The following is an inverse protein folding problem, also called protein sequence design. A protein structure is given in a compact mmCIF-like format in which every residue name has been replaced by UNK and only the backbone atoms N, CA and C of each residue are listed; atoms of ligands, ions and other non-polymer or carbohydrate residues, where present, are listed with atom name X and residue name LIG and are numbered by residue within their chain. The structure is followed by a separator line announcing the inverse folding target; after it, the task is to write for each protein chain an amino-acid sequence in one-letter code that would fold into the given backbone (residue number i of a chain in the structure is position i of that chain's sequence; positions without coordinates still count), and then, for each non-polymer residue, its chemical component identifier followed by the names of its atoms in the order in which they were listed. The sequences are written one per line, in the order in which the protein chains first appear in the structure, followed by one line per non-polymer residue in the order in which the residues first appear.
data_IF_261123441828
#
_entry.id   IF_261123441828
#
_cell.length_a   1.000
_cell.length_b   1.000
_cell.length_c   1.000
_cell.angle_alpha   90.00
_cell.angle_beta   90.00
_cell.angle_gamma   90.00
#
_symmetry.space_group_name_H-M   'P 1'
#
loop_
_entity.id
_entity.type
_entity.pdbx_description
1 polymer ?
#
# COMPACT_ATOMS: atom_id res chain seq x y z
N UNK A 1 -7.70 7.32 19.86
CA UNK A 1 -6.68 7.94 19.19
C UNK A 1 -6.46 9.63 19.41
N UNK A 2 -5.37 9.55 19.54
CA UNK A 2 -4.35 10.66 20.62
C UNK A 2 -4.36 11.67 19.86
N UNK A 3 -3.65 11.03 18.72
CA UNK A 3 -3.14 12.36 17.84
C UNK A 3 -3.71 12.76 16.93
N UNK A 4 -3.98 14.90 16.52
CA UNK A 4 -4.84 15.28 15.75
C UNK A 4 -4.74 14.99 14.47
N UNK A 5 -3.83 14.38 13.55
CA UNK A 5 -3.54 14.39 12.26
C UNK A 5 -4.08 12.79 12.41
N UNK A 6 -3.93 11.77 13.25
CA UNK A 6 -4.96 10.81 12.70
C UNK A 6 -6.70 10.90 13.49
N UNK A 7 -6.66 12.03 14.10
CA UNK A 7 -8.01 12.24 14.23
C UNK A 7 -8.57 12.91 13.30
N UNK A 8 -8.08 14.02 12.55
CA UNK A 8 -8.30 14.06 11.23
C UNK A 8 -8.64 13.19 9.99
N UNK A 9 -7.32 12.67 9.84
CA UNK A 9 -7.78 11.26 9.04
C UNK A 9 -8.91 10.52 8.79
N UNK A 10 -9.32 9.81 10.15
CA UNK A 10 -10.10 9.47 10.68
C UNK A 10 -11.82 9.92 10.25
N UNK A 11 -11.91 11.22 10.63
CA UNK A 11 -12.94 11.92 10.23
C UNK A 11 -13.47 12.07 9.15
N UNK A 12 -12.39 12.45 8.47
CA UNK A 12 -12.24 12.56 6.84
C UNK A 12 -13.03 11.04 6.24
N UNK A 13 -12.17 9.66 6.47
CA UNK A 13 -12.54 8.54 6.41
C UNK A 13 -13.95 8.36 6.60
N UNK A 14 -14.18 8.43 7.76
CA UNK A 14 -15.76 8.26 8.26
C UNK A 14 -16.71 9.13 7.52
N UNK A 15 -16.48 10.23 7.59
CA UNK A 15 -17.63 11.22 6.25
C UNK A 15 -17.67 11.12 5.27
N UNK A 16 -16.99 10.22 4.49
CA UNK A 16 -16.96 10.22 3.16
C UNK A 16 -16.85 8.50 2.55
N UNK A 17 -16.96 7.46 3.70
CA UNK A 17 -16.77 6.15 3.47
C UNK A 17 -17.91 5.37 2.83
N UNK A 18 -18.64 6.00 2.59
CA UNK A 18 -19.53 5.76 1.39
C UNK A 18 -19.43 6.03 -0.10
N UNK A 19 -18.49 6.95 -0.33
CA UNK A 19 -17.64 7.53 -1.19
C UNK A 19 -16.20 7.12 -1.47
N UNK A 20 -15.28 6.71 -0.77
CA UNK A 20 -14.76 6.10 -1.21
C UNK A 20 -14.25 4.57 -1.23
N UNK A 21 -14.23 4.48 -2.36
CA UNK A 21 -13.95 3.23 -2.84
C UNK A 21 -12.44 2.74 -3.07
N UNK A 22 -11.77 3.11 -2.67
CA UNK A 22 -10.27 3.04 -2.71
C UNK A 22 -9.39 3.77 -1.34
N UNK A 23 -8.21 3.53 -0.70
CA UNK A 23 -7.59 4.15 0.01
C UNK A 23 -6.11 3.01 -0.16
N UNK A 24 -5.42 4.54 -0.24
CA UNK A 24 -3.57 3.99 -0.91
C UNK A 24 -2.93 5.12 0.60
N UNK A 25 -1.92 4.26 1.64
CA UNK A 25 -1.15 4.91 2.10
C UNK A 25 0.24 4.54 1.76
N UNK A 26 0.86 5.81 1.61
CA UNK A 26 2.57 5.87 0.83
C UNK A 26 3.47 5.57 2.18
N UNK A 27 4.25 4.75 1.84
CA UNK A 27 5.36 4.37 2.98
C UNK A 27 6.66 3.89 2.07
N UNK A 28 7.66 3.75 2.93
CA UNK A 28 9.13 3.27 2.55
C UNK A 28 9.88 2.31 3.56
N UNK A 29 10.58 1.54 3.46
CA UNK A 29 10.78 0.86 2.67
C UNK A 29 10.87 -0.65 1.98
N UNK A 30 10.74 -1.37 1.21
CA UNK A 30 10.87 -3.14 1.13
C UNK A 30 9.83 -3.26 -0.50
N UNK A 31 9.17 -1.86 -1.05
CA UNK A 31 8.81 -2.52 -2.59
C UNK A 31 7.66 -3.50 -2.58
N UNK A 32 7.07 -3.26 -1.52
CA UNK A 32 5.56 -3.94 -1.40
C UNK A 32 4.39 -3.41 -1.85
N UNK A 33 3.13 -4.01 -1.74
CA UNK A 33 1.50 -3.37 -1.69
C UNK A 33 0.95 -4.02 -1.11
N UNK A 34 0.87 -3.96 0.43
CA UNK A 34 0.41 -4.66 1.63
C UNK A 34 -1.46 -4.83 1.70
N UNK A 35 -1.63 -5.84 1.98
CA UNK A 35 -3.15 -5.72 1.50
C UNK A 35 -3.63 -6.16 3.21
N UNK A 36 -5.00 -5.81 4.28
CA UNK A 36 -5.11 -5.90 5.40
C UNK A 36 -5.67 -7.50 5.46
N UNK A 37 -5.37 -8.10 6.72
CA UNK A 37 -5.03 -6.90 8.14
C UNK A 37 -3.71 -7.07 8.36
N UNK A 38 -3.38 -6.28 9.23
CA UNK A 38 -2.02 -5.90 9.64
C UNK A 38 -1.77 -6.45 11.18
N UNK A 39 -3.11 -6.21 12.00
CA UNK A 39 -3.22 -6.70 13.09
C UNK A 39 -2.79 -7.90 13.88
N UNK A 40 -3.00 -9.04 12.71
CA UNK A 40 -2.56 -10.32 13.43
C UNK A 40 -2.37 -11.50 11.88
N UNK A 41 -1.43 -12.50 12.40
CA UNK A 41 -0.90 -13.27 11.15
C UNK A 41 -2.38 -13.95 10.67
N UNK A 42 -2.24 -14.66 9.69
CA UNK A 42 -3.25 -15.44 8.79
C UNK A 42 -4.90 -15.07 9.52
N UNK A 43 -4.96 -13.96 9.37
CA UNK A 43 -6.27 -13.14 8.95
C UNK A 43 -6.61 -12.04 7.84
N UNK A 44 -7.24 -12.73 7.69
CA UNK A 44 -7.90 -11.67 6.09
C UNK A 44 -9.51 -11.02 5.74
N UNK A 45 -9.39 -9.85 5.18
CA UNK A 45 -10.54 -9.22 5.12
C UNK A 45 -11.73 -10.80 4.01
N UNK A 46 -13.00 -10.67 4.32
CA UNK A 46 -13.59 -11.32 2.94
C UNK A 46 -13.54 -11.89 1.76
N UNK A 47 -13.55 -10.60 1.45
CA UNK A 47 -12.75 -9.73 -0.20
C UNK A 47 -10.91 -10.34 -0.72
N UNK A 48 -10.81 -10.49 0.40
CA UNK A 48 -9.08 -11.24 0.08
C UNK A 48 -8.94 -11.52 -1.50
N UNK A 49 -9.14 -12.13 -1.89
CA UNK A 49 -9.28 -12.38 -3.52
C UNK A 49 -9.16 -11.80 -4.40
N UNK A 50 -10.36 -10.43 -4.07
CA UNK A 50 -10.71 -9.42 -4.95
C UNK A 50 -9.04 -8.09 -4.14
N UNK A 51 -8.49 -8.33 -3.38
CA UNK A 51 -7.25 -7.15 -2.82
C UNK A 51 -6.24 -8.02 -3.34
N UNK A 52 -5.88 -9.27 -3.45
CA UNK A 52 -4.61 -10.01 -4.36
C UNK A 52 -4.49 -9.87 -5.95
N UNK A 53 -6.10 -10.17 -6.72
CA UNK A 53 -5.98 -9.32 -7.36
C UNK A 53 -6.03 -8.01 -8.57
N UNK A 54 -6.22 -7.11 -7.58
CA UNK A 54 -5.72 -5.89 -7.75
C UNK A 54 -4.23 -5.24 -7.68
N UNK A 55 -4.03 -6.24 -6.54
CA UNK A 55 -2.37 -5.58 -6.10
C UNK A 55 -1.85 -6.34 -7.06
N UNK A 56 -2.12 -7.90 -7.82
CA UNK A 56 -1.34 -7.89 -8.56
C UNK A 56 -1.18 -7.27 -9.47
N UNK A 57 -2.58 -6.65 -10.47
CA UNK A 57 -2.81 -5.88 -11.28
C UNK A 57 -1.87 -4.44 -11.27
N UNK A 58 -1.89 -3.81 -9.85
CA UNK A 58 -1.36 -2.88 -9.69
C UNK A 58 0.16 -3.14 -9.94
N UNK A 59 0.72 -4.00 -9.06
CA UNK A 59 2.27 -4.40 -9.34
C UNK A 59 2.93 -4.84 -10.88
N UNK A 60 2.06 -5.27 -11.70
CA UNK A 60 2.52 -6.02 -12.97
C UNK A 60 2.12 -4.28 -13.27
N UNK A 61 2.06 -3.08 -12.99
CA UNK A 61 1.78 -1.99 -13.84
C UNK A 61 2.80 -1.00 -13.60
N UNK A 62 3.23 -1.47 -12.16
CA UNK A 62 4.93 -0.58 -12.04
C UNK A 62 6.00 -1.58 -12.46
N UNK A 63 6.26 -2.48 -12.45
CA UNK A 63 6.70 -3.43 -13.45
C UNK A 63 7.08 -2.93 -14.85
N UNK A 64 5.67 -2.66 -15.40
CA UNK A 64 6.23 -2.15 -17.16
C UNK A 64 6.68 -0.75 -17.10
N UNK A 65 6.88 0.03 -16.03
CA UNK A 65 7.69 1.33 -16.20
C UNK A 65 9.45 0.96 -16.46
N UNK A 66 9.66 0.70 -15.27
CA UNK A 66 11.48 0.42 -15.01
C UNK A 66 12.00 -1.25 -14.80
N UNK A 67 10.64 -2.09 -14.48
CA UNK A 67 11.36 -3.13 -14.27
C UNK A 67 11.49 -3.76 -13.21
N UNK A 68 11.04 -2.73 -11.95
CA UNK A 68 10.98 -3.41 -10.87
C UNK A 68 9.68 -3.90 -9.78
N UNK A 69 9.72 -4.52 -9.13
CA UNK A 69 8.73 -6.27 -8.83
C UNK A 69 8.20 -5.53 -7.28
N UNK A 70 7.05 -5.05 -7.29
CA UNK A 70 6.01 -5.11 -5.58
C UNK A 70 6.00 -6.32 -5.64
N UNK A 71 5.95 -7.12 -4.39
CA UNK A 71 5.27 -8.18 -3.60
C UNK A 71 4.14 -7.65 -3.05
N UNK A 72 3.13 -8.40 -3.77
CA UNK A 72 1.70 -8.32 -3.07
C UNK A 72 1.29 -9.42 -1.99
N UNK A 73 1.57 -8.91 -0.84
CA UNK A 73 0.94 -9.82 0.17
C UNK A 73 0.22 -9.38 1.23
N UNK A 74 -0.32 -10.47 2.23
CA UNK A 74 -1.04 -9.63 3.36
C UNK A 74 0.24 -8.90 4.16
N UNK A 75 -0.13 -7.85 5.07
CA UNK A 75 0.92 -6.72 5.66
C UNK A 75 1.25 -7.81 7.35
N UNK A 76 0.50 -8.63 8.12
CA UNK A 76 1.05 -9.20 8.98
C UNK A 76 1.90 -10.26 8.67
N UNK A 77 1.32 -10.80 7.66
CA UNK A 77 2.18 -12.04 6.91
C UNK A 77 3.34 -12.36 6.93
N UNK A 78 3.66 -11.07 5.64
CA UNK A 78 4.84 -10.97 5.07
C UNK A 78 6.02 -9.98 6.40
N UNK A 79 5.58 -8.94 7.06
CA UNK A 79 6.25 -8.44 7.71
C UNK A 79 5.87 -8.48 9.24
N UNK A 80 5.09 -8.48 10.36
CA UNK A 80 4.79 -9.01 11.28
C UNK A 80 3.31 -8.10 11.66
N UNK A 81 3.24 -8.67 12.82
CA UNK A 81 1.50 -8.17 13.40
C UNK A 81 1.74 -6.36 13.60
N UNK A 82 1.01 -5.72 13.39
CA UNK A 82 0.71 -4.09 13.87
C UNK A 82 -0.81 -3.50 13.84
N UNK A 83 -0.90 -3.32 15.12
CA UNK A 83 -2.20 -2.60 15.08
C UNK A 83 -2.28 -1.18 15.18
N UNK A 84 -3.70 -1.37 14.66
CA UNK A 84 -4.12 0.38 14.65
C UNK A 84 -3.13 1.32 13.26
N UNK A 85 -2.90 0.60 12.38
CA UNK A 85 -2.59 0.81 10.91
C UNK A 85 -3.75 1.47 10.57
N UNK A 86 -3.54 2.61 9.60
CA UNK A 86 -4.76 3.35 9.07
C UNK A 86 -5.58 2.83 7.86
N UNK A 87 -4.66 1.86 6.96
CA UNK A 87 -5.12 0.70 6.26
C UNK A 87 -6.42 -0.22 6.66
N UNK A 88 -5.86 -1.10 8.06
CA UNK A 88 -6.78 -1.77 8.81
C UNK A 88 -7.84 -0.58 9.17
N UNK A 89 -7.59 0.56 9.92
CA UNK A 89 -8.74 1.35 9.95
C UNK A 89 -10.02 1.69 9.15
N UNK A 90 -9.49 1.87 7.52
CA UNK A 90 -9.87 2.09 6.93
C UNK A 90 -10.81 0.82 5.97
N UNK A 91 -10.35 -0.56 6.06
CA UNK A 91 -11.09 -1.37 5.80
C UNK A 91 -11.91 -1.78 6.78
N UNK A 92 -11.55 -1.75 8.12
CA UNK A 92 -12.63 -1.93 9.16
C UNK A 92 -14.19 -1.20 9.01
N UNK A 93 -14.00 0.15 8.17
CA UNK A 93 -15.31 1.29 7.69
C UNK A 93 -16.31 0.61 6.60
N UNK A 94 -15.13 -0.22 5.97
CA UNK A 94 -15.79 -0.63 4.61
C UNK A 94 -15.10 0.10 3.64
N UNK A 95 -14.42 0.25 3.48
CA UNK A 95 -13.50 0.71 2.30
C UNK A 95 -12.91 -0.23 1.75
N UNK A 96 -13.61 -0.66 -0.02
CA UNK A 96 -13.06 -2.18 -0.49
C UNK A 96 -11.64 -2.02 -0.79
N UNK A 97 -11.44 -1.02 -1.64
CA UNK A 97 -9.92 -1.51 -1.98
C UNK A 97 -8.48 -0.57 -0.84
N UNK A 98 -7.92 -1.18 -0.51
CA UNK A 98 -6.99 -0.78 0.63
C UNK A 98 -5.90 -1.25 0.54
N UNK A 99 -4.08 -0.38 0.36
CA UNK A 99 -3.23 -0.97 0.57
C UNK A 99 -2.36 -0.15 0.89
N UNK A 100 -1.31 -0.65 1.92
CA UNK A 100 0.06 0.41 2.11
C UNK A 100 1.00 -0.05 1.29
N UNK A 101 1.44 0.57 0.29
CA UNK A 101 2.79 0.61 -0.41
C UNK A 101 4.08 1.58 0.03
N UNK A 102 4.86 0.17 0.60
CA UNK A 102 6.51 0.40 0.90
C UNK A 102 6.91 0.68 -0.61
N UNK A 103 7.18 1.82 -0.36
CA UNK A 103 8.30 2.19 -2.06
C UNK A 103 9.52 1.45 -1.87
N UNK A 104 10.28 2.33 -2.79
CA UNK A 104 11.97 1.48 -2.65
C UNK A 104 12.79 2.18 -1.53
N UNK A 105 13.36 2.32 -0.96
CA UNK A 105 14.75 0.50 -1.77
C UNK A 105 13.50 -0.57 -1.33
N UNK A 106 14.25 -1.97 -1.69
CA UNK A 106 13.52 -3.28 -1.82
C UNK A 106 14.26 -4.05 -2.11
N UNK A 107 13.74 -5.22 -1.43
CA UNK A 107 14.86 -6.82 -2.07
C UNK A 107 15.46 -7.18 -3.06
N UNK A 108 14.87 -5.94 -4.51
CA UNK A 108 15.41 -6.39 -5.54
C UNK A 108 16.39 -5.65 -5.93
N UNK A 109 17.42 -4.35 -5.08
CA UNK A 109 17.58 -3.37 -5.07
C UNK A 109 18.49 -4.09 -4.30
N UNK A 110 19.59 -5.13 -4.32
CA UNK A 110 19.88 -6.06 -3.41
C UNK A 110 21.23 -5.13 -2.60
N UNK A 111 22.18 -4.43 -3.53
CA UNK A 111 23.41 -3.57 -3.35
C UNK A 111 22.67 -2.55 -2.67
N UNK A 112 21.01 -1.85 -2.09
CA UNK A 112 21.10 -0.77 -2.07
C UNK A 112 20.14 -0.79 -1.30
N UNK A 113 19.39 -2.24 -0.66
CA UNK A 113 18.23 -1.82 0.67
C UNK A 113 18.77 -1.75 1.60
N UNK A 114 20.36 -2.52 2.28
CA UNK A 114 21.14 -2.18 3.24
C UNK A 114 21.79 -0.93 3.52
N UNK A 115 21.67 -0.56 1.79
CA UNK A 115 22.63 0.69 1.87
C UNK A 115 21.83 1.66 2.26
N UNK A 116 20.48 2.13 1.51
CA UNK A 116 19.99 3.18 1.58
C UNK A 116 19.03 3.36 2.73
N UNK A 117 17.93 2.36 2.75
CA UNK A 117 17.31 2.40 3.87
C UNK A 117 16.15 3.77 3.17
N UNK A 118 15.99 4.25 4.81
CA UNK A 118 15.49 5.60 4.06
C UNK A 118 16.22 6.61 3.33
N UNK A 119 17.40 6.26 3.20
CA UNK A 119 18.17 7.43 2.53
C UNK A 119 18.58 7.35 1.17
N UNK A 120 17.33 7.21 0.50
CA UNK A 120 17.22 6.57 -0.82
C UNK A 120 17.89 8.15 -1.47
N UNK A 121 18.83 7.98 -2.58
CA UNK A 121 19.44 9.09 -3.52
C UNK A 121 18.49 9.73 -4.00
N UNK A 122 18.24 10.99 -4.06
CA UNK A 122 17.66 11.25 -4.90
C UNK A 122 17.86 11.56 -6.04
N UNK A 123 18.26 10.91 -6.98
CA UNK A 123 18.29 10.66 -8.17
C UNK A 123 17.26 9.25 -8.56
N UNK A 124 16.68 8.47 -7.52
CA UNK A 124 15.32 7.74 -7.98
C UNK A 124 14.20 8.18 -7.09
N UNK A 125 14.27 9.37 -6.58
CA UNK A 125 12.72 10.07 -6.78
C UNK A 125 11.64 10.07 -8.02
N UNK A 126 13.01 10.76 -8.64
CA UNK A 126 11.51 10.69 -10.24
C UNK A 126 11.19 8.90 -10.67
N UNK A 127 12.10 7.94 -10.48
CA UNK A 127 12.42 6.85 -10.99
C UNK A 127 10.70 6.09 -10.20
N UNK A 128 11.11 6.33 -8.79
CA UNK A 128 9.70 5.81 -7.85
C UNK A 128 8.74 6.58 -8.23
N UNK A 129 8.45 7.21 -8.27
CA UNK A 129 7.32 8.02 -8.38
C UNK A 129 6.85 8.03 -9.98
N UNK A 130 7.15 7.49 -11.24
CA UNK A 130 6.98 7.24 -12.12
C UNK A 130 6.19 5.35 -12.06
N UNK A 131 6.88 4.93 -11.25
CA UNK A 131 6.18 3.63 -11.02
C UNK A 131 5.48 3.28 -10.41
N UNK A 132 4.95 3.86 -9.16
CA UNK A 132 3.67 4.38 -7.87
C UNK A 132 2.81 4.78 -8.97
N UNK A 133 2.85 6.09 -9.32
CA UNK A 133 1.84 6.45 -10.21
C UNK A 133 1.18 5.54 -10.96
N UNK A 134 1.58 4.39 -11.99
CA UNK A 134 1.54 3.54 -12.86
C UNK A 134 -0.04 2.38 -11.98
N UNK A 135 1.12 2.02 -11.10
CA UNK A 135 0.16 1.12 -9.83
C UNK A 135 -1.19 1.91 -9.43
N UNK A 136 -0.99 2.93 -8.65
CA UNK A 136 -1.93 3.75 -7.92
C UNK A 136 -3.28 4.34 -9.22
N UNK A 137 -2.52 4.52 -10.50
CA UNK A 137 -3.46 4.46 -11.56
C UNK A 137 -4.45 3.09 -12.15
N UNK A 138 -3.98 2.43 -12.00
CA UNK A 138 -4.89 1.11 -12.39
C UNK A 138 -5.74 1.25 -11.09
N UNK A 139 -5.86 1.51 -10.18
CA UNK A 139 -6.73 0.96 -8.39
C UNK A 139 -7.53 2.38 -9.44
N UNK A 140 -7.37 3.40 -9.55
CA UNK A 140 -7.92 4.58 -9.48
C UNK A 140 -9.31 4.60 -11.03
N UNK A 141 -8.61 3.98 -11.77
CA UNK A 141 -9.29 3.29 -12.96
C UNK A 141 -10.11 1.89 -12.92
N UNK A 142 -10.09 1.36 -11.80
CA UNK A 142 -10.71 0.59 -11.28
C UNK A 142 -12.16 0.85 -10.53
N UNK A 143 -11.95 1.89 -9.82
CA UNK A 143 -12.75 2.22 -9.01
C UNK A 143 -13.76 3.47 -9.54
N UNK A 144 -13.42 4.05 -10.50
CA UNK A 144 -13.88 4.86 -11.53
C UNK A 144 -15.07 4.62 -12.17
N UNK A 145 -15.31 3.35 -12.45
CA UNK A 145 -15.87 2.24 -13.47
C UNK A 145 -17.56 2.10 -12.32
#
# INVERSE_FOLDING_TARGET
MSEIEGRNLRNVLLARRANIKGYVTLHSYGENLLYPWGYNVRTYPSDVTDLINMGRAMSQAIQRVHGTRYAVANAADLLYPAAGASDDYAKSIGIKYVYTVELRPGENDRENDEKYGFELPAAYIQRTGDEVFQGVLVLARRVAG
#
